data_IF_125542494459
#
_entry.id   IF_125542494459
#
_cell.length_a   1.000
_cell.length_b   1.000
_cell.length_c   1.000
_cell.angle_alpha   90.00
_cell.angle_beta   90.00
_cell.angle_gamma   90.00
#
_symmetry.space_group_name_H-M   'P 1'
#
loop_
_entity.id
_entity.type
_entity.pdbx_description
1 polymer ?
#
# COMPACT_ATOMS: atom_id res chain seq x y z
N UNK A 1 12.15 -16.23 10.60
CA UNK A 1 12.84 -16.61 11.94
C UNK A 1 12.98 -15.57 12.58
N UNK A 2 12.84 -15.55 13.81
CA UNK A 2 13.29 -14.47 15.07
C UNK A 2 14.13 -15.21 15.55
N UNK A 3 15.36 -14.81 16.36
CA UNK A 3 16.51 -15.50 17.15
C UNK A 3 15.45 -16.10 18.73
N UNK A 4 15.45 -16.69 19.39
CA UNK A 4 15.01 -17.44 19.98
C UNK A 4 16.30 -17.55 21.08
N UNK A 5 16.45 -16.97 22.14
CA UNK A 5 17.31 -17.02 23.42
C UNK A 5 17.88 -18.80 23.64
N UNK A 6 16.61 -19.68 23.55
CA UNK A 6 17.16 -20.69 23.75
C UNK A 6 17.49 -21.65 22.60
N UNK A 7 18.00 -23.23 23.09
CA UNK A 7 17.92 -23.85 22.00
C UNK A 7 16.62 -24.70 21.77
N UNK A 8 15.73 -23.72 21.34
CA UNK A 8 14.36 -24.55 20.98
C UNK A 8 13.72 -24.21 19.57
N UNK A 9 13.20 -24.69 18.76
CA UNK A 9 12.81 -24.83 17.46
C UNK A 9 11.44 -23.96 17.44
N UNK A 10 10.91 -23.01 17.40
CA UNK A 10 9.75 -22.41 17.33
C UNK A 10 9.17 -22.46 15.71
N UNK A 11 7.87 -23.70 16.06
CA UNK A 11 7.58 -23.83 14.89
C UNK A 11 6.08 -22.74 14.77
N UNK A 12 5.97 -22.35 13.59
CA UNK A 12 4.89 -21.35 13.32
C UNK A 12 4.23 -21.67 11.86
N UNK A 13 3.02 -21.93 12.31
CA UNK A 13 1.80 -22.55 11.65
C UNK A 13 0.74 -21.56 11.01
N UNK A 14 0.36 -21.29 9.73
CA UNK A 14 0.17 -20.07 9.25
C UNK A 14 0.97 -18.70 9.09
N UNK A 15 2.18 -18.52 8.77
CA UNK A 15 2.79 -17.79 8.58
C UNK A 15 2.46 -16.93 7.53
N UNK A 16 2.10 -15.73 7.78
CA UNK A 16 2.02 -14.48 6.48
C UNK A 16 3.07 -14.19 5.43
N UNK A 17 2.25 -14.75 3.89
CA UNK A 17 3.43 -14.12 3.36
C UNK A 17 3.90 -12.75 3.20
N UNK A 18 5.14 -12.22 3.15
CA UNK A 18 5.46 -10.79 3.03
C UNK A 18 5.31 -10.26 1.10
N UNK A 19 4.62 -9.48 1.16
CA UNK A 19 4.24 -8.75 0.10
C UNK A 19 4.64 -7.15 0.13
N UNK A 20 5.51 -6.78 -0.64
CA UNK A 20 5.77 -5.54 -0.61
C UNK A 20 5.36 -4.98 -1.93
N UNK A 21 3.96 -4.31 -2.02
CA UNK A 21 3.19 -3.35 -3.24
C UNK A 21 3.34 -2.00 -3.41
N UNK A 22 4.00 -1.72 -4.33
CA UNK A 22 4.31 -0.41 -5.11
C UNK A 22 3.56 -0.12 -5.39
N UNK A 23 2.95 1.29 -5.83
CA UNK A 23 2.23 1.73 -6.92
C UNK A 23 2.66 3.02 -7.90
N UNK A 24 3.17 3.12 -8.91
CA UNK A 24 3.79 4.33 -9.10
C UNK A 24 2.82 5.06 -10.22
N UNK A 25 2.46 5.89 -10.17
CA UNK A 25 1.57 6.94 -10.84
C UNK A 25 2.39 7.83 -11.79
N UNK A 26 2.25 8.16 -12.93
CA UNK A 26 2.91 9.52 -13.65
C UNK A 26 1.72 10.13 -14.66
N UNK A 27 1.95 11.28 -15.06
CA UNK A 27 0.98 11.88 -15.24
C UNK A 27 1.49 13.47 -15.91
N UNK A 28 0.38 14.56 -15.75
CA UNK A 28 1.08 15.81 -16.94
C UNK A 28 1.24 16.60 -15.50
N UNK A 29 2.21 17.55 -15.67
CA UNK A 29 2.65 18.13 -14.22
C UNK A 29 1.98 19.87 -14.57
N UNK A 30 1.51 20.26 -13.59
CA UNK A 30 0.91 21.76 -14.21
C UNK A 30 1.18 23.22 -12.73
N UNK A 31 0.50 24.11 -13.05
CA UNK A 31 0.39 25.01 -11.83
C UNK A 31 -0.66 24.36 -11.44
N UNK A 32 -0.68 24.77 -10.17
CA UNK A 32 -0.89 24.06 -9.17
C UNK A 32 -2.82 25.52 -9.11
N UNK A 33 -2.89 26.13 -9.77
CA UNK A 33 -4.23 27.05 -10.01
C UNK A 33 -4.86 26.46 -11.26
N UNK A 34 -4.31 25.16 -11.69
CA UNK A 34 -5.14 24.79 -12.67
C UNK A 34 -5.75 23.40 -12.33
N UNK A 35 -6.94 23.38 -12.92
CA UNK A 35 -7.73 22.37 -12.51
C UNK A 35 -7.46 21.19 -13.20
N UNK A 36 -6.30 20.57 -13.60
CA UNK A 36 -6.07 19.01 -14.17
C UNK A 36 -6.90 18.30 -14.04
N UNK A 37 -7.29 16.93 -15.10
CA UNK A 37 -7.98 16.11 -14.37
C UNK A 37 -7.21 14.80 -14.10
N UNK A 38 -7.29 14.19 -13.88
CA UNK A 38 -6.38 12.33 -13.20
C UNK A 38 -5.19 12.92 -13.11
N UNK A 39 -4.70 13.81 -12.22
CA UNK A 39 -3.73 13.93 -11.71
C UNK A 39 -3.09 12.79 -10.93
N UNK A 40 -1.81 12.72 -10.67
CA UNK A 40 -1.48 11.61 -9.98
C UNK A 40 -1.56 11.57 -8.64
N UNK A 41 -1.72 12.63 -7.96
CA UNK A 41 -2.07 12.89 -6.71
C UNK A 41 -3.59 11.64 -6.67
N UNK A 42 -4.53 12.55 -7.34
CA UNK A 42 -5.90 11.66 -7.24
C UNK A 42 -6.07 10.32 -7.32
N UNK A 43 -5.02 9.35 -8.41
CA UNK A 43 -5.10 8.04 -8.66
C UNK A 43 -4.64 7.41 -7.69
N UNK A 44 -3.48 7.82 -7.12
CA UNK A 44 -3.05 7.39 -5.97
C UNK A 44 -3.39 7.57 -4.75
N UNK A 45 -4.39 8.78 -4.46
CA UNK A 45 -5.46 8.62 -3.76
C UNK A 45 -6.44 7.51 -3.56
N UNK A 46 -6.95 7.53 -4.54
CA UNK A 46 -7.80 5.84 -4.97
C UNK A 46 -7.70 4.86 -4.69
N UNK A 47 -6.11 4.43 -4.70
CA UNK A 47 -5.54 3.35 -4.29
C UNK A 47 -5.21 3.44 -2.77
N UNK A 48 -4.81 4.33 -2.17
CA UNK A 48 -4.62 4.61 -0.54
C UNK A 48 -5.61 4.53 -0.36
N UNK A 49 -6.77 5.16 -0.37
CA UNK A 49 -7.84 4.57 0.26
C UNK A 49 -8.83 2.91 -0.01
N UNK A 50 -8.54 2.79 -0.91
CA UNK A 50 -9.05 0.94 -1.08
C UNK A 50 -8.35 0.24 -0.17
N UNK A 51 -6.69 0.42 -0.61
CA UNK A 51 -5.83 -0.16 0.70
C UNK A 51 -5.83 0.10 2.14
N UNK A 52 -6.37 1.33 2.33
CA UNK A 52 -6.85 1.49 3.65
C UNK A 52 -8.02 1.18 4.04
N UNK A 53 -8.88 0.78 3.29
CA UNK A 53 -10.50 0.27 3.42
C UNK A 53 -10.07 -0.81 3.81
N UNK A 54 -9.36 -1.89 2.78
CA UNK A 54 -9.34 -3.26 3.32
C UNK A 54 -8.27 -3.51 4.94
N UNK A 55 -7.25 -2.49 4.95
CA UNK A 55 -6.88 -2.84 6.39
C UNK A 55 -7.96 -2.90 7.48
N UNK A 56 -8.67 -1.66 7.43
CA UNK A 56 -10.13 -1.43 8.40
C UNK A 56 -10.66 -2.67 8.44
N UNK A 57 -11.37 -3.50 6.70
CA UNK A 57 -11.58 -4.60 7.40
C UNK A 57 -11.60 -5.83 7.71
N UNK A 58 -9.61 -5.64 7.82
CA UNK A 58 -9.41 -7.00 8.50
C UNK A 58 -9.26 -7.10 10.22
N UNK A 59 -9.02 -5.12 10.60
CA UNK A 59 -9.06 -5.03 11.88
C UNK A 59 -10.37 -5.12 12.57
N UNK A 60 -11.54 -5.08 11.54
CA UNK A 60 -12.75 -5.24 12.12
C UNK A 60 -12.80 -6.79 12.36
N UNK A 61 -12.85 -7.76 11.41
CA UNK A 61 -12.78 -9.07 11.53
C UNK A 61 -11.87 -9.87 12.54
N UNK A 62 -10.31 -9.27 12.99
CA UNK A 62 -10.33 -9.83 14.23
C UNK A 62 -10.70 -9.04 15.22
N UNK A 63 -11.18 -7.83 15.51
CA UNK A 63 -11.50 -7.50 16.79
C UNK A 63 -13.16 -8.20 16.71
N UNK A 64 -13.93 -8.56 15.61
CA UNK A 64 -15.34 -9.50 16.11
C UNK A 64 -15.25 -10.71 15.94
N UNK A 65 -14.33 -11.36 15.92
CA UNK A 65 -13.84 -12.73 16.44
C UNK A 65 -12.63 -12.87 16.75
N UNK A 66 -12.78 -12.91 18.35
CA UNK A 66 -11.68 -13.58 18.85
C UNK A 66 -10.40 -14.70 19.54
N UNK A 67 -11.68 -15.81 18.32
CA UNK A 67 -10.82 -17.14 17.71
C UNK A 67 -9.60 -16.96 16.88
N UNK A 68 -9.97 -15.86 16.07
CA UNK A 68 -8.80 -15.44 15.40
C UNK A 68 -7.68 -14.69 15.28
N UNK A 69 -6.48 -15.20 15.32
CA UNK A 69 -5.31 -14.64 15.41
C UNK A 69 -4.58 -13.54 14.50
N UNK A 70 -3.77 -12.86 14.57
CA UNK A 70 -2.91 -12.27 13.39
C UNK A 70 -2.62 -12.72 12.19
N UNK A 71 -1.91 -13.89 12.16
CA UNK A 71 -1.62 -14.61 11.02
C UNK A 71 -2.99 -14.95 10.40
N UNK A 72 -4.31 -14.79 10.71
CA UNK A 72 -5.32 -15.37 10.04
C UNK A 72 -5.90 -14.67 9.40
N UNK A 73 -5.58 -13.27 8.92
CA UNK A 73 -5.88 -11.93 8.44
C UNK A 73 -4.71 -11.33 8.00
N UNK A 74 -5.29 -11.02 6.65
CA UNK A 74 -3.92 -9.96 5.97
C UNK A 74 -4.11 -8.51 6.43
N UNK A 75 -2.73 -8.34 6.65
CA UNK A 75 -2.35 -6.92 7.43
C UNK A 75 -1.38 -6.32 5.68
N UNK A 76 -2.34 -4.99 5.89
CA UNK A 76 -1.89 -4.04 4.45
C UNK A 76 -1.41 -2.68 5.80
N UNK A 77 -0.38 -2.26 5.68
CA UNK A 77 0.75 -1.11 5.93
C UNK A 77 0.88 -0.58 5.32
N UNK A 78 0.43 1.38 4.86
CA UNK A 78 0.98 1.94 4.47
C UNK A 78 2.33 2.54 4.83
N UNK A 79 3.78 2.14 3.95
CA UNK A 79 4.59 2.81 4.47
C UNK A 79 5.28 3.71 3.94
N UNK A 80 5.54 3.85 2.76
CA UNK A 80 6.07 4.87 1.67
C UNK A 80 4.83 5.23 1.16
N UNK A 81 5.37 7.22 0.89
CA UNK A 81 5.07 7.99 -0.48
C UNK A 81 5.43 9.04 -0.35
N UNK A 82 5.99 9.32 -1.52
CA UNK A 82 6.44 10.16 -2.25
C UNK A 82 6.12 11.15 -3.61
N UNK A 83 5.78 12.20 -3.24
CA UNK A 83 4.87 13.05 -4.99
C UNK A 83 5.44 14.20 -4.37
N UNK A 84 5.58 15.01 -5.44
CA UNK A 84 5.59 16.72 -5.38
C UNK A 84 6.84 17.04 -6.46
N UNK A 85 6.83 18.26 -6.85
CA UNK A 85 7.94 18.73 -7.72
C UNK A 85 9.16 19.12 -6.84
N UNK A 86 10.24 18.63 -6.88
CA UNK A 86 11.41 19.07 -6.69
C UNK A 86 12.67 18.92 -7.53
N UNK A 87 13.59 19.56 -7.17
CA UNK A 87 14.84 19.55 -8.36
C UNK A 87 16.27 19.67 -7.30
N UNK A 88 16.28 19.17 -5.50
CA UNK A 88 17.30 19.23 -4.82
C UNK A 88 16.76 17.64 -4.46
N UNK A 89 16.52 16.51 -4.97
CA UNK A 89 16.32 15.31 -4.68
C UNK A 89 15.43 15.15 -3.24
N UNK A 90 13.86 16.49 -3.06
CA UNK A 90 12.82 16.18 -2.07
C UNK A 90 13.62 16.57 -0.84
N UNK A 91 14.71 17.42 -0.95
CA UNK A 91 15.06 18.54 0.32
C UNK A 91 13.85 19.38 0.49
N UNK A 92 13.45 20.09 -0.79
CA UNK A 92 12.38 21.15 -1.08
C UNK A 92 11.13 21.08 -1.96
N UNK A 93 10.20 21.50 -1.76
CA UNK A 93 9.09 20.78 -2.96
C UNK A 93 8.45 22.24 -3.24
N UNK A 94 8.13 22.23 -4.70
CA UNK A 94 7.66 23.19 -4.83
C UNK A 94 5.78 23.55 -4.36
N UNK A 95 5.37 24.27 -3.41
CA UNK A 95 3.98 23.94 -2.88
C UNK A 95 2.67 24.36 -4.22
N UNK A 96 3.11 25.11 -5.97
CA UNK A 96 2.04 25.50 -6.82
C UNK A 96 1.85 24.28 -7.44
N UNK A 97 2.98 23.45 -7.91
CA UNK A 97 3.43 22.80 -9.22
C UNK A 97 2.75 21.22 -8.69
N UNK A 98 1.47 20.80 -9.36
CA UNK A 98 0.97 19.48 -9.73
C UNK A 98 2.23 18.62 -10.33
N UNK A 99 2.30 17.63 -9.73
CA UNK A 99 3.75 16.70 -9.69
C UNK A 99 4.01 15.74 -11.22
N UNK A 100 4.57 15.43 -11.56
CA UNK A 100 4.71 14.45 -12.90
C UNK A 100 4.88 13.06 -12.59
N UNK A 101 4.92 12.73 -11.19
CA UNK A 101 5.23 11.72 -10.62
C UNK A 101 5.17 11.37 -9.26
N UNK A 102 4.63 10.03 -8.36
CA UNK A 102 4.40 9.66 -7.17
C UNK A 102 4.36 7.91 -7.49
N UNK A 103 5.18 8.18 -6.35
CA UNK A 103 4.46 6.51 -5.45
C UNK A 103 4.05 6.37 -4.36
N UNK A 104 3.02 5.02 -3.85
CA UNK A 104 3.30 4.84 -2.80
C UNK A 104 3.39 2.92 -2.62
N UNK A 105 3.91 2.81 -1.08
CA UNK A 105 4.39 1.76 -0.89
C UNK A 105 3.91 1.04 0.18
N UNK A 106 3.45 -0.59 0.16
CA UNK A 106 2.49 -1.00 1.48
C UNK A 106 3.14 -2.09 1.82
N UNK A 107 3.76 -2.27 2.87
CA UNK A 107 4.03 -3.84 3.47
C UNK A 107 2.93 -4.57 3.43
N UNK A 108 2.56 -5.17 2.65
CA UNK A 108 1.47 -6.26 2.97
C UNK A 108 1.94 -7.47 3.59
N UNK A 109 1.46 -8.15 4.60
CA UNK A 109 1.49 -9.86 5.20
C UNK A 109 0.29 -10.32 4.74
N UNK A 110 0.71 -10.95 3.85
CA UNK A 110 -0.71 -11.84 3.04
C UNK A 110 -1.06 -13.25 4.02
N UNK A 111 -2.23 -13.19 4.19
CA UNK A 111 -2.75 -14.61 4.86
C UNK A 111 -3.00 -15.42 3.70
N UNK A 112 -2.64 -17.11 3.98
CA UNK A 112 -2.73 -18.24 2.72
C UNK A 112 -4.23 -18.20 2.13
N UNK A 113 -4.86 -17.72 2.78
CA UNK A 113 -6.57 -18.07 2.89
C UNK A 113 -6.75 -16.52 1.57
N UNK A 114 -6.06 -16.02 1.31
CA UNK A 114 -6.35 -14.22 0.48
C UNK A 114 -5.64 -14.58 -0.36
N UNK A 115 -4.35 -14.95 -0.60
CA UNK A 115 -2.97 -14.57 -1.60
C UNK A 115 -3.64 -14.46 -2.57
N UNK A 116 -4.43 -15.62 -3.49
CA UNK A 116 -4.23 -15.52 -4.81
C UNK A 116 -5.64 -14.12 -5.23
N UNK A 117 -6.48 -14.23 -4.19
CA UNK A 117 -7.58 -12.56 -4.18
C UNK A 117 -6.79 -11.38 -3.91
N UNK A 118 -5.76 -11.40 -3.46
CA UNK A 118 -5.06 -9.90 -3.20
C UNK A 118 -4.28 -9.29 -4.20
N UNK A 119 -3.65 -10.57 -4.61
CA UNK A 119 -2.85 -10.33 -6.05
C UNK A 119 -3.78 -9.58 -7.17
N UNK A 120 -4.90 -10.82 -7.11
CA UNK A 120 -5.57 -10.02 -8.09
C UNK A 120 -6.30 -8.58 -8.16
N UNK A 121 -6.58 -8.42 -7.05
CA UNK A 121 -7.38 -7.39 -6.41
C UNK A 121 -6.10 -6.03 -6.52
N UNK A 122 -4.75 -6.20 -6.39
CA UNK A 122 -3.92 -5.17 -6.75
C UNK A 122 -3.76 -4.75 -7.99
N UNK A 123 -3.74 -6.10 -8.52
CA UNK A 123 -3.28 -6.25 -10.15
C UNK A 123 -4.98 -5.37 -10.84
N UNK A 124 -6.11 -5.58 -10.55
CA UNK A 124 -6.95 -4.48 -10.90
C UNK A 124 -7.09 -3.38 -10.68
N UNK A 125 -6.18 -3.19 -9.46
CA UNK A 125 -6.36 -1.63 -8.80
C UNK A 125 -5.57 -1.14 -10.01
N UNK A 126 -4.33 -1.33 -10.08
CA UNK A 126 -3.12 -1.06 -10.89
C UNK A 126 -3.65 -0.61 -12.11
N UNK A 127 -4.50 -1.29 -12.59
CA UNK A 127 -5.31 -1.68 -14.42
C UNK A 127 -6.20 -0.53 -14.68
N UNK A 128 -6.95 -0.60 -13.16
CA UNK A 128 -8.53 0.66 -13.12
C UNK A 128 -7.60 2.24 -12.71
N UNK A 129 -6.55 2.21 -12.70
CA UNK A 129 -6.11 3.53 -11.94
C UNK A 129 -4.83 4.03 -13.24
N UNK A 130 -4.62 2.90 -13.95
CA UNK A 130 -3.49 3.10 -14.96
C UNK A 130 -1.80 3.48 -14.45
N UNK A 131 -1.48 2.69 -13.95
CA UNK A 131 -0.47 2.63 -12.32
C UNK A 131 0.69 1.24 -13.31
N UNK A 132 1.54 1.74 -12.80
CA UNK A 132 2.84 0.69 -12.47
C UNK A 132 2.64 -0.38 -11.09
#
# INVERSE_FOLDING_TARGET
>A
GLAHDENTFVVHYGERTPLWVEFKATGLPGHGAKLLPDTVGERLARVVKRLTDRRDRSVAKVNADPSLKSGDVTSVNWTVSVMGMTNDGGKTYAHNVIPAEGRVVFDCRVSHMDYDEFVADVVAIAKEHNLE
#
